data_IF_828124727503
#
_entry.id   IF_828124727503
#
_cell.length_a   1.000
_cell.length_b   1.000
_cell.length_c   1.000
_cell.angle_alpha   90.00
_cell.angle_beta   90.00
_cell.angle_gamma   90.00
#
_symmetry.space_group_name_H-M   'P 1'
#
loop_
_entity.id
_entity.type
_entity.pdbx_description
1 polymer ?
#
# COMPACT_ATOMS: atom_id res chain seq x y z
N UNK A 1 12.35 -8.13 -37.53
CA UNK A 1 11.83 -6.86 -38.03
C UNK A 1 10.98 -6.15 -37.51
N UNK A 2 9.32 -6.82 -38.05
CA UNK A 2 8.28 -5.59 -37.27
C UNK A 2 8.59 -4.86 -35.63
N UNK A 3 9.08 -6.00 -34.78
CA UNK A 3 9.16 -5.59 -33.70
C UNK A 3 10.31 -4.56 -33.43
N UNK A 4 11.22 -4.37 -33.90
CA UNK A 4 12.55 -3.45 -34.36
C UNK A 4 11.98 -2.21 -34.70
N UNK A 5 11.01 -2.43 -35.51
CA UNK A 5 10.44 -1.08 -36.40
C UNK A 5 9.12 -0.63 -35.23
N UNK A 6 8.90 -1.10 -34.74
CA UNK A 6 7.64 -0.81 -33.71
C UNK A 6 8.03 -0.24 -32.22
N UNK A 7 9.39 -0.62 -32.19
CA UNK A 7 10.40 -0.04 -30.96
C UNK A 7 10.55 1.25 -31.35
N UNK A 8 11.39 1.24 -32.57
CA UNK A 8 12.22 2.05 -33.45
C UNK A 8 10.98 3.49 -33.50
N UNK A 9 10.17 3.30 -34.08
CA UNK A 9 8.72 4.64 -34.10
C UNK A 9 8.56 4.79 -32.51
N UNK A 10 8.66 3.57 -31.33
CA UNK A 10 7.99 4.54 -30.38
C UNK A 10 9.31 4.99 -29.81
N UNK A 11 10.40 5.07 -30.22
CA UNK A 11 11.59 6.39 -29.82
C UNK A 11 11.17 7.44 -30.17
N UNK A 12 11.21 7.57 -31.67
CA UNK A 12 11.02 8.58 -32.10
C UNK A 12 9.51 9.45 -31.76
N UNK A 13 8.58 8.55 -31.62
CA UNK A 13 7.58 9.33 -31.01
C UNK A 13 7.70 9.84 -29.89
N UNK A 14 8.45 8.99 -29.09
CA UNK A 14 8.57 9.60 -27.40
C UNK A 14 9.88 10.94 -27.60
N UNK A 15 10.71 11.11 -28.31
CA UNK A 15 11.42 12.39 -28.70
C UNK A 15 10.77 13.24 -29.00
N UNK A 16 9.77 13.16 -30.25
CA UNK A 16 8.80 13.79 -31.29
C UNK A 16 7.93 14.67 -30.37
N UNK A 17 7.47 14.06 -29.09
CA UNK A 17 6.51 14.63 -28.22
C UNK A 17 7.08 15.10 -27.14
N UNK A 18 8.66 14.70 -26.51
CA UNK A 18 9.40 15.39 -25.75
C UNK A 18 9.54 16.72 -26.32
N UNK A 19 9.81 16.81 -27.23
CA UNK A 19 10.22 18.39 -28.47
C UNK A 19 9.01 19.20 -28.13
N UNK A 20 7.98 18.85 -28.50
CA UNK A 20 6.73 19.57 -28.74
C UNK A 20 6.69 19.58 -27.19
N UNK A 21 6.31 19.14 -26.48
CA UNK A 21 5.98 19.84 -25.03
C UNK A 21 7.01 20.68 -24.58
N UNK A 22 8.22 20.33 -24.90
CA UNK A 22 9.18 21.82 -24.77
C UNK A 22 8.87 22.89 -25.13
N UNK A 23 8.90 23.26 -26.82
CA UNK A 23 8.33 23.90 -27.24
C UNK A 23 6.79 24.47 -26.67
N UNK A 24 5.75 24.04 -26.57
CA UNK A 24 4.78 24.00 -25.72
C UNK A 24 4.78 24.65 -24.78
N UNK A 25 5.51 23.99 -23.56
CA UNK A 25 6.13 24.50 -22.09
C UNK A 25 6.61 26.36 -22.43
N UNK A 26 7.63 26.35 -23.66
CA UNK A 26 7.94 28.04 -23.76
C UNK A 26 7.32 29.05 -24.05
N UNK A 27 6.56 28.81 -25.09
CA UNK A 27 5.04 29.20 -25.88
C UNK A 27 4.51 29.47 -24.35
N UNK A 28 3.92 28.59 -23.80
CA UNK A 28 2.93 28.76 -22.83
C UNK A 28 3.69 29.82 -21.53
N UNK A 29 4.72 29.73 -21.31
CA UNK A 29 5.77 30.91 -20.37
C UNK A 29 5.46 32.47 -20.88
N UNK A 30 5.38 32.36 -22.21
CA UNK A 30 5.58 33.48 -22.67
C UNK A 30 4.34 33.70 -22.97
N UNK A 31 2.84 33.45 -23.15
CA UNK A 31 1.52 33.79 -23.17
C UNK A 31 1.23 33.71 -21.97
N UNK A 32 1.33 32.77 -20.63
CA UNK A 32 0.64 33.42 -19.40
C UNK A 32 1.99 34.13 -18.38
N UNK A 33 3.27 34.18 -18.81
CA UNK A 33 4.04 34.87 -18.03
C UNK A 33 4.80 33.82 -16.35
N UNK A 34 3.78 33.10 -16.36
CA UNK A 34 3.96 31.50 -15.38
C UNK A 34 4.87 30.84 -15.88
N UNK A 35 5.79 30.14 -14.55
CA UNK A 35 6.48 28.64 -15.22
C UNK A 35 5.38 27.32 -15.16
N UNK A 36 6.24 26.05 -15.13
CA UNK A 36 5.19 24.48 -15.13
C UNK A 36 4.87 24.60 -13.75
N UNK A 37 5.49 24.82 -12.98
CA UNK A 37 5.33 24.57 -11.25
C UNK A 37 4.04 25.65 -10.96
N UNK A 38 4.27 26.80 -11.58
CA UNK A 38 3.13 27.77 -11.00
C UNK A 38 1.72 26.97 -11.65
N UNK A 39 1.68 26.89 -13.34
CA UNK A 39 0.51 26.10 -13.67
C UNK A 39 0.06 24.99 -12.81
N UNK A 40 1.09 24.38 -12.86
CA UNK A 40 0.37 23.07 -11.79
C UNK A 40 -0.35 23.38 -10.50
N UNK A 41 0.28 23.92 -10.08
CA UNK A 41 -0.39 24.58 -8.49
C UNK A 41 -1.26 25.18 -8.46
N UNK A 42 -1.94 25.88 -9.57
CA UNK A 42 -2.61 27.06 -9.85
C UNK A 42 -4.07 25.85 -10.38
N UNK A 43 -3.47 25.14 -11.26
CA UNK A 43 -4.68 24.61 -11.81
C UNK A 43 -5.32 22.77 -11.51
N UNK A 44 -4.21 23.01 -10.47
CA UNK A 44 -4.26 21.37 -10.06
C UNK A 44 -4.91 21.26 -8.52
N UNK A 45 -5.87 20.73 -8.12
CA UNK A 45 -6.24 20.73 -6.80
C UNK A 45 -5.01 19.90 -5.82
N UNK A 46 -4.83 20.11 -4.54
CA UNK A 46 -4.08 19.11 -3.59
C UNK A 46 -4.60 18.02 -3.73
N UNK A 47 -3.48 16.83 -3.73
CA UNK A 47 -3.47 15.69 -3.62
C UNK A 47 -2.63 14.84 -4.68
N UNK A 48 -2.72 13.66 -5.08
CA UNK A 48 -2.07 12.70 -5.65
C UNK A 48 -1.56 13.38 -7.16
N UNK A 49 -3.06 14.00 -7.59
CA UNK A 49 -2.45 14.39 -9.07
C UNK A 49 -1.85 15.92 -9.32
N UNK A 50 -2.15 16.45 -8.21
CA UNK A 50 -0.70 17.86 -8.25
C UNK A 50 0.48 17.38 -8.24
N UNK A 51 0.63 16.22 -7.13
CA UNK A 51 1.77 15.80 -6.07
C UNK A 51 3.15 15.19 -7.46
N UNK A 52 2.48 14.34 -8.12
CA UNK A 52 2.42 13.18 -9.09
C UNK A 52 3.30 14.44 -10.68
N UNK A 53 2.10 15.58 -11.01
CA UNK A 53 2.98 16.07 -11.94
C UNK A 53 3.37 17.38 -11.43
N UNK A 54 4.13 17.75 -10.38
CA UNK A 54 4.99 18.40 -10.23
C UNK A 54 6.13 17.47 -9.60
N UNK A 55 6.28 16.21 -9.15
CA UNK A 55 7.49 15.21 -9.26
C UNK A 55 7.74 14.59 -10.69
N UNK A 56 7.11 14.72 -11.56
CA UNK A 56 7.45 14.56 -12.87
C UNK A 56 7.90 15.43 -13.16
N UNK A 57 7.43 16.61 -13.07
CA UNK A 57 8.25 18.53 -13.53
C UNK A 57 9.32 18.29 -13.33
N UNK A 58 9.91 18.17 -11.71
CA UNK A 58 11.26 17.91 -11.42
C UNK A 58 11.97 17.50 -11.85
N UNK A 59 11.94 16.21 -12.01
CA UNK A 59 12.40 15.15 -12.32
C UNK A 59 12.94 14.75 -13.87
N UNK A 60 11.77 15.68 -14.48
CA UNK A 60 12.20 15.63 -15.82
C UNK A 60 12.54 16.96 -16.41
N UNK A 61 12.96 17.98 -15.37
CA UNK A 61 13.66 19.34 -15.69
C UNK A 61 15.46 19.24 -16.02
N UNK A 62 15.99 20.31 -16.54
CA UNK A 62 17.18 20.21 -17.17
C UNK A 62 18.04 21.12 -15.87
N UNK A 63 17.45 21.39 -15.00
CA UNK A 63 18.42 21.78 -13.87
C UNK A 63 18.62 20.61 -12.92
N UNK A 64 19.67 20.90 -12.69
CA UNK A 64 20.45 19.39 -11.53
C UNK A 64 19.42 20.03 -10.75
N UNK A 65 19.32 21.40 -10.05
CA UNK A 65 18.85 21.83 -8.66
C UNK A 65 17.74 20.96 -8.62
N UNK A 66 16.97 21.29 -9.90
CA UNK A 66 14.99 20.84 -9.36
C UNK A 66 15.20 19.30 -9.58
N UNK A 67 15.81 18.55 -10.39
CA UNK A 67 16.08 17.14 -10.35
C UNK A 67 16.47 16.48 -9.13
N UNK A 68 17.14 17.28 -8.43
CA UNK A 68 17.44 16.64 -6.79
C UNK A 68 16.88 16.80 -5.77
N UNK A 69 15.81 17.87 -5.54
CA UNK A 69 14.80 18.46 -5.09
C UNK A 69 14.05 17.48 -4.81
N UNK A 70 13.80 16.59 -5.61
CA UNK A 70 12.77 15.30 -5.12
C UNK A 70 13.79 14.10 -3.62
N UNK A 71 15.10 14.36 -3.81
CA UNK A 71 15.58 13.81 -3.15
C UNK A 71 16.12 13.98 -2.15
N UNK A 72 16.27 15.36 -1.45
CA UNK A 72 16.55 16.14 -0.72
C UNK A 72 16.45 15.62 1.18
N UNK A 73 16.98 15.97 2.07
CA UNK A 73 16.58 16.01 3.56
C UNK A 73 15.63 16.42 3.91
N UNK A 74 14.69 15.89 4.57
CA UNK A 74 13.28 16.29 5.25
C UNK A 74 13.80 17.65 5.89
N UNK A 75 14.91 17.86 6.34
CA UNK A 75 15.09 19.21 6.95
C UNK A 75 15.44 20.25 5.86
N UNK A 76 16.34 19.99 4.53
CA UNK A 76 16.41 20.48 3.82
C UNK A 76 15.25 21.25 2.79
N UNK A 77 14.40 21.01 3.02
CA UNK A 77 13.14 20.99 2.19
C UNK A 77 12.48 22.58 1.93
N UNK A 78 12.77 23.72 2.75
CA UNK A 78 12.53 24.78 3.19
C UNK A 78 13.16 25.66 2.12
N UNK A 79 14.58 24.97 2.50
CA UNK A 79 15.74 25.33 1.93
C UNK A 79 15.19 25.59 0.09
N UNK A 80 15.10 24.28 0.00
CA UNK A 80 14.99 23.84 -1.29
C UNK A 80 14.09 24.78 -2.26
N UNK A 81 13.15 25.04 -1.48
CA UNK A 81 11.57 25.55 -1.86
C UNK A 81 12.27 27.30 -2.58
N UNK A 82 13.17 28.06 -1.32
CA UNK A 82 13.48 29.04 -1.67
C UNK A 82 14.24 29.18 -2.78
N UNK A 83 15.36 28.44 -3.23
CA UNK A 83 16.24 27.71 -4.45
C UNK A 83 15.78 27.55 -5.57
N UNK A 84 14.01 27.18 -5.40
CA UNK A 84 13.81 26.65 -6.80
C UNK A 84 13.06 28.22 -7.54
N UNK A 85 12.79 28.64 -6.36
CA UNK A 85 11.75 30.21 -6.51
C UNK A 85 13.08 30.91 -6.87
N UNK A 86 13.82 31.21 -6.25
CA UNK A 86 15.43 31.94 -7.03
C UNK A 86 15.60 31.37 -8.38
N UNK A 87 15.68 30.11 -8.64
CA UNK A 87 16.38 29.38 -9.96
C UNK A 87 15.09 29.90 -10.76
N UNK A 88 13.68 30.11 -11.00
CA UNK A 88 12.58 30.20 -11.34
C UNK A 88 12.44 31.81 -11.48
N UNK A 89 12.59 32.48 -10.83
CA UNK A 89 12.45 33.98 -10.71
C UNK A 89 11.36 34.82 -10.30
N UNK A 90 10.64 33.38 -9.42
CA UNK A 90 9.21 34.00 -8.90
C UNK A 90 9.52 34.55 -7.37
N UNK A 91 8.34 35.83 -7.71
CA UNK A 91 8.71 36.91 -6.24
C UNK A 91 7.65 36.07 -5.29
N UNK A 92 7.74 35.86 -4.34
CA UNK A 92 7.14 35.19 -2.87
C UNK A 92 5.78 35.82 -2.44
N UNK A 93 5.74 37.17 -2.59
CA UNK A 93 5.31 38.21 -2.07
C UNK A 93 3.57 38.68 -3.10
N UNK A 94 3.96 37.82 -4.34
CA UNK A 94 3.06 38.23 -5.73
C UNK A 94 2.53 36.48 -5.67
N UNK A 95 3.56 35.32 -5.13
CA UNK A 95 2.69 33.91 -5.10
C UNK A 95 2.58 32.94 -4.19
N UNK A 96 2.42 33.39 -3.02
CA UNK A 96 2.78 32.96 -1.40
C UNK A 96 2.17 31.54 -1.26
N UNK A 97 1.06 31.53 -1.91
CA UNK A 97 0.35 29.89 -2.14
C UNK A 97 1.49 29.17 -2.70
N UNK A 98 2.21 29.36 -3.88
CA UNK A 98 2.77 28.81 -4.43
C UNK A 98 3.64 27.97 -3.63
N UNK A 99 4.76 28.48 -2.76
CA UNK A 99 5.66 28.15 -1.61
C UNK A 99 4.99 26.74 -0.95
N UNK A 100 4.18 27.26 -0.24
CA UNK A 100 3.19 26.46 0.69
C UNK A 100 2.65 25.08 -0.28
N UNK A 101 2.39 25.36 -1.84
CA UNK A 101 1.93 24.04 -2.46
C UNK A 101 3.02 23.23 -3.04
N UNK A 102 4.10 23.67 -2.90
CA UNK A 102 5.53 23.15 -3.20
C UNK A 102 5.82 22.37 -2.16
N UNK A 103 6.28 23.22 -0.68
CA UNK A 103 6.43 22.41 0.36
C UNK A 103 5.41 21.13 0.45
N UNK A 104 4.08 21.23 0.38
CA UNK A 104 3.21 19.77 0.30
C UNK A 104 4.02 19.00 -0.25
N UNK A 105 4.15 19.44 -1.68
CA UNK A 105 4.45 18.70 -2.72
C UNK A 105 5.46 17.47 -2.61
N UNK A 106 6.30 18.45 -2.19
CA UNK A 106 7.98 17.79 -1.68
C UNK A 106 8.25 16.67 -0.56
N UNK A 107 7.20 17.52 0.58
CA UNK A 107 7.08 17.13 1.61
C UNK A 107 6.72 15.61 1.49
N UNK A 108 5.67 15.33 0.71
CA UNK A 108 4.30 14.12 -0.15
C UNK A 108 5.83 13.17 -0.56
N UNK A 109 6.66 13.54 -1.78
CA UNK A 109 7.45 13.16 -2.78
C UNK A 109 8.68 12.28 -1.98
N UNK A 110 9.18 13.29 -0.81
CA UNK A 110 10.55 12.84 0.03
C UNK A 110 9.90 12.09 1.18
N UNK A 111 8.51 12.01 1.91
CA UNK A 111 8.35 11.11 2.66
C UNK A 111 8.34 10.45 2.21
N UNK A 112 7.35 9.85 0.84
CA UNK A 112 7.27 8.46 0.09
C UNK A 112 8.54 7.59 0.22
N UNK A 113 9.56 8.49 -0.48
CA UNK A 113 11.21 7.47 -0.79
C UNK A 113 11.43 7.28 0.55
N UNK A 114 10.79 8.17 1.89
CA UNK A 114 11.68 7.55 2.88
C UNK A 114 11.03 6.59 3.68
N UNK A 115 9.54 6.39 3.52
CA UNK A 115 8.76 5.36 3.72
C UNK A 115 9.06 4.21 3.09
N UNK A 116 9.69 4.42 1.87
CA UNK A 116 10.08 2.92 0.98
C UNK A 116 11.31 2.53 1.61
N UNK A 117 11.83 3.13 2.28
CA UNK A 117 13.07 2.75 2.63
C UNK A 117 13.22 2.18 4.03
N UNK A 118 12.28 2.86 4.91
CA UNK A 118 12.03 2.39 5.81
C UNK A 118 10.92 0.99 5.89
N UNK A 119 10.05 1.01 5.43
CA UNK A 119 9.50 -0.53 4.70
C UNK A 119 10.51 -1.51 4.42
N UNK A 120 11.68 -1.42 4.03
CA UNK A 120 12.38 -2.05 2.99
C UNK A 120 13.38 -2.48 4.18
N UNK A 121 13.60 -1.75 4.68
CA UNK A 121 14.63 -2.29 5.87
C UNK A 121 13.71 -2.84 7.02
N UNK A 122 12.73 -2.90 7.43
CA UNK A 122 11.83 -3.54 8.10
C UNK A 122 11.54 -4.98 7.43
N UNK A 123 11.64 -5.09 6.21
CA UNK A 123 10.96 -6.10 5.13
C UNK A 123 12.39 -7.12 5.61
N UNK A 124 13.41 -6.75 5.29
CA UNK A 124 14.94 -7.18 5.24
C UNK A 124 15.59 -7.59 6.42
N UNK A 125 15.05 -7.06 7.65
CA UNK A 125 15.27 -7.22 9.63
C UNK A 125 14.54 -8.86 9.39
N UNK A 126 15.61 -9.64 9.95
CA UNK A 126 14.91 -10.67 10.35
C UNK A 126 13.96 -10.88 11.67
N UNK A 127 13.18 -11.93 11.92
CA UNK A 127 12.96 -12.13 13.33
C UNK A 127 14.31 -12.64 13.70
N UNK A 128 14.73 -11.99 14.82
CA UNK A 128 15.38 -12.83 16.00
C UNK A 128 14.80 -13.39 17.27
N UNK A 129 14.74 -14.59 17.76
CA UNK A 129 14.36 -15.28 19.16
C UNK A 129 14.99 -14.84 20.08
N UNK A 130 16.38 -14.21 20.20
CA UNK A 130 17.04 -14.00 21.16
C UNK A 130 16.92 -12.17 21.13
N UNK A 131 15.96 -11.34 20.76
CA UNK A 131 16.18 -10.47 20.59
C UNK A 131 14.52 -10.06 21.61
N UNK A 132 15.00 -9.16 22.80
CA UNK A 132 13.72 -9.77 23.51
C UNK A 132 12.59 -8.40 23.23
N UNK A 133 12.82 -7.56 21.89
CA UNK A 133 11.56 -6.74 21.72
C UNK A 133 10.79 -7.39 20.35
N UNK A 134 11.54 -8.32 19.56
CA UNK A 134 10.84 -9.25 18.56
C UNK A 134 9.97 -10.16 19.63
N UNK A 135 10.81 -10.84 20.73
CA UNK A 135 9.61 -12.01 21.57
C UNK A 135 8.78 -10.91 22.06
N UNK A 136 9.10 -10.06 22.64
CA UNK A 136 8.04 -9.41 23.03
C UNK A 136 6.41 -8.60 22.18
N UNK A 137 6.81 -8.46 21.47
CA UNK A 137 5.61 -8.13 19.95
C UNK A 137 5.33 -9.34 19.66
N UNK A 138 6.21 -10.53 19.34
CA UNK A 138 5.47 -11.80 18.81
C UNK A 138 4.04 -12.12 19.80
N UNK A 139 4.54 -11.88 21.17
CA UNK A 139 3.96 -12.29 22.62
C UNK A 139 2.38 -11.91 23.12
N UNK A 140 2.88 -10.14 22.63
CA UNK A 140 1.68 -9.49 22.11
C UNK A 140 0.93 -9.51 21.17
N UNK A 141 1.08 -10.14 19.90
CA UNK A 141 0.48 -10.36 19.00
C UNK A 141 -0.84 -11.95 19.40
N UNK A 142 0.42 -12.51 20.25
CA UNK A 142 -1.11 -13.86 20.87
C UNK A 142 -1.89 -13.41 21.71
N UNK A 143 -1.50 -12.54 22.43
CA UNK A 143 -2.67 -12.01 23.78
C UNK A 143 -3.58 -11.26 23.30
N UNK A 144 -3.07 -10.38 22.28
CA UNK A 144 -4.38 -9.57 21.46
C UNK A 144 -5.08 -10.73 20.86
N UNK A 145 -4.55 -11.55 19.99
CA UNK A 145 -5.73 -12.44 19.01
C UNK A 145 -6.24 -13.43 20.11
N UNK A 146 -5.68 -14.30 20.94
CA UNK A 146 -5.90 -15.24 22.00
C UNK A 146 -5.73 -14.80 23.38
N UNK A 147 -6.79 -13.55 23.84
CA UNK A 147 -6.81 -13.61 25.71
C UNK A 147 -7.22 -13.99 25.95
N UNK A 148 -8.21 -14.39 26.04
CA UNK A 148 -8.20 -16.19 27.09
C UNK A 148 -7.61 -17.34 27.08
N UNK A 149 -6.29 -17.83 26.11
CA UNK A 149 -5.66 -18.66 26.48
C UNK A 149 -4.42 -18.44 25.82
N UNK A 150 -3.47 -18.38 27.42
CA UNK A 150 -2.31 -17.82 27.62
C UNK A 150 -1.42 -19.01 26.57
N UNK A 151 -0.34 -18.50 26.58
CA UNK A 151 0.60 -19.36 25.36
C UNK A 151 1.17 -20.08 26.58
N UNK A 152 1.50 -21.67 25.77
CA UNK A 152 1.76 -22.73 27.30
C UNK A 152 3.37 -22.65 27.05
N UNK A 153 4.22 -22.41 25.96
CA UNK A 153 5.72 -21.98 25.68
C UNK A 153 5.25 -21.66 24.25
N UNK A 154 6.89 -20.79 24.05
CA UNK A 154 7.51 -19.96 22.85
C UNK A 154 7.45 -20.77 21.96
N UNK A 155 7.54 -21.96 21.69
CA UNK A 155 7.60 -23.39 20.57
C UNK A 155 6.25 -24.03 20.87
N UNK A 156 5.23 -24.07 20.16
CA UNK A 156 4.00 -24.52 20.55
C UNK A 156 3.43 -24.99 19.42
N UNK A 157 2.15 -25.96 19.54
CA UNK A 157 1.39 -26.19 18.57
C UNK A 157 0.51 -24.47 18.54
N UNK A 158 0.23 -23.99 19.51
CA UNK A 158 -0.71 -22.96 19.49
C UNK A 158 -0.80 -21.87 18.96
N UNK A 159 0.48 -21.68 18.17
CA UNK A 159 0.68 -21.08 17.03
C UNK A 159 -0.22 -21.30 15.68
N UNK A 160 -0.65 -22.35 15.37
CA UNK A 160 -1.31 -22.55 14.31
C UNK A 160 -2.50 -22.58 14.42
N UNK A 161 -3.21 -22.03 15.83
CA UNK A 161 -4.79 -21.65 16.27
C UNK A 161 -4.52 -19.99 15.86
N UNK A 162 -3.86 -19.57 16.15
CA UNK A 162 -4.05 -17.91 14.87
C UNK A 162 -2.91 -17.85 13.29
N UNK A 163 -3.20 -19.45 12.63
CA UNK A 163 -2.80 -19.73 11.66
C UNK A 163 -1.39 -19.08 11.16
N UNK A 164 -0.28 -19.27 12.10
CA UNK A 164 1.15 -19.40 11.92
C UNK A 164 1.62 -21.13 11.40
N UNK A 165 2.64 -21.31 10.69
CA UNK A 165 2.99 -22.59 9.84
C UNK A 165 4.25 -23.61 11.07
N UNK A 166 2.91 -24.76 11.91
CA UNK A 166 4.10 -25.23 12.75
C UNK A 166 4.46 -24.42 13.88
N UNK A 167 5.36 -24.78 14.91
CA UNK A 167 5.24 -24.57 16.39
C UNK A 167 6.16 -23.32 16.30
N UNK A 168 6.56 -23.02 15.28
CA UNK A 168 7.29 -21.55 15.99
C UNK A 168 7.23 -20.77 14.40
N UNK A 169 6.30 -19.43 14.92
CA UNK A 169 6.36 -18.63 13.76
C UNK A 169 7.59 -17.72 13.33
N UNK A 170 8.64 -17.87 13.92
CA UNK A 170 9.81 -17.69 13.42
C UNK A 170 10.10 -18.23 12.14
N UNK A 171 9.82 -19.16 11.34
CA UNK A 171 9.97 -19.82 10.07
C UNK A 171 8.64 -19.04 8.78
N UNK A 172 7.78 -18.41 9.38
CA UNK A 172 7.03 -17.73 8.58
C UNK A 172 7.20 -16.37 8.40
N UNK A 173 8.18 -15.64 8.94
CA UNK A 173 8.24 -14.03 8.49
C UNK A 173 9.78 -14.10 7.59
N UNK A 174 10.21 -15.16 7.12
CA UNK A 174 11.72 -15.35 6.28
C UNK A 174 11.14 -14.14 4.73
N UNK A 175 10.07 -13.88 4.51
CA UNK A 175 9.64 -13.27 3.15
C UNK A 175 9.83 -11.94 3.41
N UNK A 176 9.81 -11.40 4.76
CA UNK A 176 8.51 -10.24 4.82
C UNK A 176 9.42 -9.83 6.31
N UNK A 177 10.22 -10.62 6.68
CA UNK A 177 10.69 -10.08 7.78
C UNK A 177 10.12 -9.83 9.09
N UNK A 178 10.73 -8.71 9.64
CA UNK A 178 9.73 -7.90 10.92
C UNK A 178 8.86 -7.30 10.84
N UNK A 179 8.73 -6.62 9.30
CA UNK A 179 7.10 -6.04 8.61
C UNK A 179 6.27 -6.90 8.89
N UNK A 180 6.36 -8.48 8.38
CA UNK A 180 4.58 -9.15 8.87
C UNK A 180 4.81 -9.09 10.12
N UNK A 181 5.27 -9.36 11.09
CA UNK A 181 4.90 -8.97 12.39
C UNK A 181 4.42 -7.54 12.76
N UNK A 182 4.67 -7.19 12.68
CA UNK A 182 4.75 -5.05 12.96
C UNK A 182 3.68 -4.75 12.03
N UNK A 183 2.94 -5.47 10.83
CA UNK A 183 1.65 -5.26 10.44
C UNK A 183 0.46 -6.47 11.10
N UNK A 184 0.43 -7.31 11.19
CA UNK A 184 0.15 -8.62 11.96
C UNK A 184 -0.74 -7.87 13.36
N UNK A 185 0.60 -7.28 14.19
CA UNK A 185 -0.12 -6.70 15.74
C UNK A 185 -0.72 -5.09 15.49
N UNK A 186 0.05 -4.43 14.27
CA UNK A 186 -0.78 -3.12 14.45
C UNK A 186 -2.11 -3.71 13.86
N UNK A 187 -2.37 -4.20 12.95
CA UNK A 187 -4.03 -5.19 12.98
C UNK A 187 -4.77 -5.23 13.97
N UNK A 188 -4.06 -6.07 14.95
CA UNK A 188 -4.43 -6.73 16.16
C UNK A 188 -4.82 -5.78 17.19
N UNK A 189 -3.63 -4.98 17.47
CA UNK A 189 -4.09 -3.97 18.19
C UNK A 189 -5.14 -2.42 18.12
N UNK A 190 -4.95 -1.83 17.01
CA UNK A 190 -5.67 -0.85 16.59
C UNK A 190 -7.15 -1.41 16.08
N UNK A 191 -6.99 -2.51 15.36
CA UNK A 191 -8.72 -3.13 15.16
C UNK A 191 -9.10 -4.63 15.76
N UNK A 192 -9.00 -4.68 17.23
CA UNK A 192 -9.20 -5.47 17.99
C UNK A 192 -10.46 -6.57 17.53
N UNK A 193 -11.19 -5.57 17.23
CA UNK A 193 -12.47 -6.19 17.06
C UNK A 193 -12.34 -6.92 15.74
N UNK A 194 -12.39 -6.61 14.66
CA UNK A 194 -11.97 -6.81 13.37
C UNK A 194 -10.97 -7.92 13.20
N UNK A 195 -10.13 -7.89 13.84
CA UNK A 195 -9.15 -8.86 13.66
C UNK A 195 -9.46 -10.20 14.58
N UNK A 196 -10.14 -10.29 15.51
CA UNK A 196 -10.82 -11.38 15.86
C UNK A 196 -11.99 -12.01 14.78
N UNK A 197 -12.43 -11.06 14.56
CA UNK A 197 -13.65 -11.45 13.70
C UNK A 197 -13.24 -12.67 12.39
N UNK A 198 -11.79 -11.33 11.71
CA UNK A 198 -11.40 -12.38 10.43
C UNK A 198 -10.45 -13.52 10.76
N UNK A 199 -10.20 -13.33 12.16
CA UNK A 199 -9.27 -14.75 12.94
C UNK A 199 -10.42 -15.85 13.28
N UNK A 200 -11.82 -15.34 13.33
CA UNK A 200 -12.58 -16.16 13.44
C UNK A 200 -13.47 -17.07 12.11
N UNK A 201 -13.90 -16.12 11.25
CA UNK A 201 -14.37 -16.75 10.07
C UNK A 201 -13.11 -17.16 9.48
N UNK A 202 -11.82 -17.25 9.26
CA UNK A 202 -10.86 -17.66 8.95
C UNK A 202 -10.37 -19.29 9.08
N UNK A 203 -11.20 -19.93 10.52
CA UNK A 203 -10.98 -20.59 11.27
C UNK A 203 -12.33 -21.91 10.36
N UNK A 204 -13.50 -20.89 10.45
CA UNK A 204 -14.70 -22.13 10.15
C UNK A 204 -14.75 -22.19 8.97
N UNK A 205 -15.21 -23.91 8.82
CA UNK A 205 -15.17 -24.65 7.52
C UNK A 205 -16.34 -24.03 7.14
N UNK A 206 -16.84 -23.43 6.30
CA UNK A 206 -17.95 -22.60 5.47
C UNK A 206 -18.74 -24.58 5.05
N UNK A 207 -19.85 -25.22 5.33
CA UNK A 207 -20.59 -25.56 5.53
C UNK A 207 -21.45 -24.72 4.14
N UNK A 208 -21.64 -25.63 2.81
CA UNK A 208 -22.44 -25.01 1.99
C UNK A 208 -23.43 -26.01 2.42
N UNK A 209 -24.69 -25.62 2.62
CA UNK A 209 -26.25 -26.10 3.08
C UNK A 209 -26.77 -26.86 1.65
N UNK A 210 -26.43 -28.41 1.72
CA UNK A 210 -26.77 -29.48 0.18
C UNK A 210 -28.22 -28.99 0.41
N UNK A 211 -28.82 -28.59 -0.29
CA UNK A 211 -30.40 -28.29 -0.65
C UNK A 211 -31.02 -29.89 -1.20
N UNK A 212 -32.20 -30.58 -0.86
CA UNK A 212 -32.51 -31.40 -1.39
C UNK A 212 -32.73 -31.90 -2.91
N UNK A 213 -32.71 -30.72 -3.54
CA UNK A 213 -32.71 -30.92 -5.15
C UNK A 213 -31.30 -30.70 -5.50
N UNK A 214 -30.19 -30.12 -4.42
CA UNK A 214 -28.48 -30.84 -5.24
C UNK A 214 -28.59 -32.14 -4.64
N UNK A 215 -29.02 -32.55 -4.09
CA UNK A 215 -28.77 -34.26 -3.74
C UNK A 215 -28.90 -35.05 -4.51
N UNK A 216 -30.00 -34.81 -5.51
CA UNK A 216 -31.04 -35.45 -6.51
C UNK A 216 -29.91 -35.68 -7.97
N UNK A 217 -29.13 -34.14 -8.06
CA UNK A 217 -28.11 -34.41 -9.21
C UNK A 217 -27.21 -34.94 -9.06
N UNK A 218 -26.22 -35.06 -7.93
CA UNK A 218 -24.95 -35.32 -8.16
C UNK A 218 -24.87 -37.22 -8.01
N UNK A 219 -24.14 -37.23 -9.04
CA UNK A 219 -23.38 -39.02 -8.51
C UNK A 219 -22.45 -39.01 -7.30
N UNK A 220 -22.56 -40.25 -7.10
CA UNK A 220 -22.00 -40.75 -5.65
C UNK A 220 -20.68 -40.40 -5.48
N UNK A 221 -19.85 -40.50 -6.84
CA UNK A 221 -18.56 -40.08 -6.95
C UNK A 221 -18.36 -38.71 -6.66
N UNK A 222 -19.08 -37.66 -7.23
CA UNK A 222 -18.69 -36.19 -7.29
C UNK A 222 -19.39 -35.80 -5.38
N UNK A 223 -20.44 -36.49 -4.90
CA UNK A 223 -20.71 -36.39 -3.29
C UNK A 223 -19.81 -36.63 -2.61
N UNK A 224 -18.66 -37.97 -2.59
CA UNK A 224 -17.87 -38.34 -2.09
C UNK A 224 -16.67 -37.06 -2.19
N UNK A 225 -16.48 -36.74 -3.22
CA UNK A 225 -15.25 -35.69 -3.42
C UNK A 225 -15.56 -34.39 -2.22
N UNK A 226 -17.21 -34.01 -2.99
CA UNK A 226 -17.15 -32.60 -2.13
C UNK A 226 -17.63 -32.90 -0.36
N UNK A 227 -17.71 -34.24 -0.31
CA UNK A 227 -18.09 -34.28 1.01
C UNK A 227 -16.71 -33.81 1.74
N UNK A 228 -15.45 -33.91 1.53
CA UNK A 228 -14.28 -33.86 2.03
C UNK A 228 -14.03 -32.59 1.45
N UNK A 229 -14.47 -31.60 0.77
CA UNK A 229 -13.99 -30.16 0.28
C UNK A 229 -14.66 -29.55 1.56
N UNK A 230 -13.84 -29.39 2.72
CA UNK A 230 -14.42 -28.92 3.92
C UNK A 230 -12.66 -27.81 4.49
N UNK A 231 -12.21 -26.59 4.27
CA UNK A 231 -11.62 -25.70 5.19
C UNK A 231 -12.29 -24.98 3.81
N UNK A 232 -13.05 -23.53 4.21
CA UNK A 232 -13.29 -22.43 3.03
C UNK A 232 -12.57 -21.35 3.68
N UNK A 233 -11.67 -21.70 5.05
CA UNK A 233 -11.21 -20.68 5.91
C UNK A 233 -9.50 -21.08 5.39
N UNK A 234 -8.90 -19.50 5.40
CA UNK A 234 -7.26 -19.32 5.52
C UNK A 234 -6.99 -19.44 6.62
N UNK A 235 -5.07 -19.80 6.89
CA UNK A 235 -4.17 -19.32 7.77
C UNK A 235 -3.70 -17.39 7.73
N UNK A 236 -5.00 -17.70 9.07
CA UNK A 236 -5.14 -16.03 9.72
C UNK A 236 -3.27 -14.94 9.35
N UNK A 237 -2.35 -15.50 10.23
CA UNK A 237 -1.23 -15.03 9.57
C UNK A 237 -0.37 -14.95 8.79
N UNK A 238 -0.54 -16.26 7.89
CA UNK A 238 -0.28 -16.72 6.74
C UNK A 238 -0.39 -15.31 5.69
N UNK A 239 -1.62 -15.31 5.56
CA UNK A 239 -2.58 -14.64 4.90
C UNK A 239 -1.96 -13.18 5.56
N UNK A 240 -2.11 -13.14 6.49
CA UNK A 240 -1.58 -11.67 6.50
C UNK A 240 -0.29 -11.05 6.02
N UNK A 241 0.93 -12.00 5.83
CA UNK A 241 2.10 -12.17 5.85
C UNK A 241 2.19 -11.64 4.61
N UNK A 242 1.44 -12.29 3.88
CA UNK A 242 0.85 -12.64 2.14
C UNK A 242 0.47 -11.04 1.61
N UNK A 243 -0.61 -10.56 2.81
CA UNK A 243 -1.25 -9.49 2.06
C UNK A 243 -0.30 -8.22 2.39
N UNK A 244 1.03 -8.34 3.60
CA UNK A 244 2.00 -7.38 3.59
C UNK A 244 3.06 -7.20 2.75
N UNK A 245 3.48 -8.30 1.75
CA UNK A 245 3.74 -8.45 0.44
C UNK A 245 3.11 -8.07 -0.38
N UNK A 246 2.29 -8.00 -0.23
CA UNK A 246 0.92 -7.47 -1.36
C UNK A 246 1.15 -5.81 -1.78
N UNK A 247 0.85 -5.07 -0.02
CA UNK A 247 1.21 -3.92 0.15
C UNK A 247 2.65 -3.22 -0.09
N UNK A 248 3.46 -4.23 -0.19
CA UNK A 248 4.71 -3.58 0.07
C UNK A 248 5.06 -3.72 -1.85
N UNK A 249 4.89 -4.62 -2.22
CA UNK A 249 4.87 -4.84 -3.98
C UNK A 249 4.31 -3.36 -4.66
N UNK A 250 2.97 -2.53 -3.67
CA UNK A 250 2.27 -1.76 -4.40
C UNK A 250 2.66 -0.59 -3.82
N UNK A 251 3.91 -0.62 -3.05
CA UNK A 251 4.53 0.90 -2.22
C UNK A 251 5.71 0.56 -3.09
N UNK A 252 6.15 -0.63 -3.51
CA UNK A 252 7.72 0.03 -4.41
C UNK A 252 7.06 -0.09 -5.95
N UNK A 253 6.50 -0.49 -6.60
CA UNK A 253 6.00 -0.16 -7.47
C UNK A 253 5.37 1.35 -7.93
N UNK A 254 5.30 2.28 -7.13
CA UNK A 254 5.10 3.39 -6.93
C UNK A 254 2.80 3.72 -6.84
N UNK A 255 2.34 2.36 -7.12
CA UNK A 255 0.67 2.39 -7.24
C UNK A 255 0.17 3.02 -5.81
N UNK A 256 1.13 3.04 -4.51
CA UNK A 256 0.48 3.72 -3.38
C UNK A 256 0.72 5.25 -3.77
N UNK A 257 1.32 6.19 -4.84
CA UNK A 257 1.88 7.25 -4.84
C UNK A 257 0.11 7.83 -4.72
N UNK A 258 -0.57 7.30 -5.36
CA UNK A 258 -1.91 7.89 -5.53
C UNK A 258 -3.09 7.64 -4.40
N UNK A 259 -2.84 6.54 -3.38
CA UNK A 259 -2.99 7.22 -1.84
C UNK A 259 -2.72 7.80 -1.34
N UNK A 260 -1.19 7.39 -0.97
CA UNK A 260 -0.66 8.62 0.33
C UNK A 260 -0.24 9.95 -0.04
N UNK A 261 -0.87 10.19 -1.66
CA UNK A 261 -0.61 11.38 -1.76
C UNK A 261 -1.87 12.35 -1.35
N UNK A 262 -2.87 11.27 -1.35
CA UNK A 262 -4.40 11.75 -0.88
C UNK A 262 -4.46 11.62 0.73
N UNK A 263 -3.83 10.95 1.19
CA UNK A 263 -4.06 10.70 2.76
C UNK A 263 -3.31 11.47 3.53
N UNK A 264 -2.06 11.72 3.25
CA UNK A 264 -1.05 12.17 3.78
C UNK A 264 -0.35 13.89 3.23
N UNK A 265 -0.89 14.92 4.03
CA UNK A 265 -0.21 16.15 3.30
C UNK A 265 0.69 16.46 3.29
N UNK A 266 1.73 16.03 4.71
CA UNK A 266 2.55 16.33 5.73
C UNK A 266 3.76 15.62 5.09
N UNK A 267 3.13 14.66 5.66
CA UNK A 267 4.36 13.29 5.08
C UNK A 267 3.85 11.62 4.42
N UNK A 268 3.98 11.13 4.06
CA UNK A 268 3.95 9.56 4.14
C UNK A 268 4.55 8.74 5.37
N UNK A 269 4.25 8.30 6.30
CA UNK A 269 5.07 7.65 7.44
C UNK A 269 4.56 6.17 7.48
N UNK A 270 5.08 5.35 8.32
CA UNK A 270 5.30 3.88 8.19
C UNK A 270 3.74 3.30 8.90
N UNK A 271 3.12 4.63 9.90
CA UNK A 271 1.48 4.15 10.25
C UNK A 271 0.57 4.25 9.23
N UNK A 272 0.83 5.14 8.14
CA UNK A 272 0.05 5.08 6.77
C UNK A 272 -0.11 4.06 6.26
N UNK A 273 1.24 3.31 5.99
CA UNK A 273 1.98 1.99 5.49
C UNK A 273 0.82 0.67 6.07
N UNK A 274 0.88 0.92 7.69
CA UNK A 274 0.19 0.40 8.31
C UNK A 274 -1.50 -0.15 8.74
N UNK A 275 -2.24 1.36 8.61
CA UNK A 275 -3.51 1.38 7.84
C UNK A 275 -3.33 0.70 6.34
N UNK A 276 -2.76 1.16 5.72
CA UNK A 276 -3.37 0.41 4.29
C UNK A 276 -2.88 -0.92 4.32
N UNK A 277 -2.12 -1.59 4.97
CA UNK A 277 -2.34 -3.20 5.33
C UNK A 277 -3.63 -3.45 6.38
N UNK A 278 -4.18 -2.58 7.33
CA UNK A 278 -5.44 -2.95 7.70
C UNK A 278 -6.58 -3.11 6.31
N UNK A 279 -6.79 -2.01 6.07
CA UNK A 279 -7.48 -1.62 4.68
C UNK A 279 -7.81 -3.18 4.05
N UNK A 280 -6.13 -3.54 3.44
CA UNK A 280 -6.09 -4.40 2.73
C UNK A 280 -6.40 -5.57 3.26
N UNK A 281 -6.09 -6.07 4.56
CA UNK A 281 -6.60 -7.77 4.97
C UNK A 281 -8.13 -7.52 4.80
N UNK A 282 -8.99 -6.54 5.93
CA UNK A 282 -9.96 -6.61 5.96
C UNK A 282 -10.89 -6.77 4.46
N UNK A 283 -10.31 -5.84 3.92
CA UNK A 283 -11.23 -5.73 1.90
C UNK A 283 -10.59 -7.48 1.45
N UNK A 284 -9.73 -7.91 1.74
CA UNK A 284 -9.20 -9.18 1.09
C UNK A 284 -10.11 -10.53 1.79
N UNK A 285 -10.28 -10.06 3.17
CA UNK A 285 -10.88 -10.98 3.79
C UNK A 285 -12.83 -11.17 3.30
N UNK A 286 -13.18 -9.84 2.90
CA UNK A 286 -14.83 -9.93 2.21
C UNK A 286 -14.41 -10.40 0.74
N UNK A 287 -13.26 -10.01 0.35
CA UNK A 287 -12.98 -10.22 -1.12
C UNK A 287 -13.00 -12.13 -1.10
N UNK A 288 -12.44 -12.80 -0.28
CA UNK A 288 -12.53 -13.90 -0.44
C UNK A 288 -13.45 -14.75 -0.13
N UNK A 289 -14.56 -14.25 0.77
CA UNK A 289 -15.74 -14.80 1.09
C UNK A 289 -16.35 -14.43 -0.07
N UNK A 290 -16.63 -13.55 -0.79
CA UNK A 290 -17.48 -13.58 -2.19
C UNK A 290 -17.18 -13.86 -3.08
N UNK A 291 -16.00 -14.38 -3.28
CA UNK A 291 -15.15 -15.12 -4.07
C UNK A 291 -15.53 -16.63 -4.19
N UNK A 292 -15.69 -16.85 -2.51
CA UNK A 292 -16.54 -18.53 -2.02
C UNK A 292 -15.54 -19.85 -3.18
N UNK A 293 -13.98 -19.45 -2.72
CA UNK A 293 -13.69 -20.25 -3.58
C UNK A 293 -13.38 -21.83 -2.68
N UNK A 294 -13.34 -22.91 -3.84
CA UNK A 294 -13.66 -24.27 -3.23
C UNK A 294 -12.76 -24.85 -2.19
N UNK A 295 -11.54 -23.97 -1.82
CA UNK A 295 -10.54 -24.81 -1.48
C UNK A 295 -9.03 -23.79 -1.47
N UNK A 296 -8.46 -23.56 -0.31
CA UNK A 296 -7.08 -22.98 -0.11
C UNK A 296 -6.34 -23.16 -1.26
N UNK A 297 -6.30 -23.80 -2.07
CA UNK A 297 -5.05 -23.90 -3.29
C UNK A 297 -5.67 -22.71 -4.55
N UNK A 298 -6.61 -22.54 -4.31
CA UNK A 298 -7.45 -21.19 -5.37
C UNK A 298 -6.52 -20.04 -4.75
N UNK A 299 -5.70 -19.65 -3.60
CA UNK A 299 -5.74 -18.47 -2.55
C UNK A 299 -4.84 -17.70 -3.43
N UNK A 300 -3.56 -18.26 -4.63
CA UNK A 300 -2.97 -17.15 -5.56
C UNK A 300 -3.75 -16.75 -6.30
N UNK A 301 -5.03 -17.41 -6.86
CA UNK A 301 -5.97 -17.31 -8.28
C UNK A 301 -6.71 -15.89 -7.70
N UNK A 302 -7.37 -16.12 -6.53
CA UNK A 302 -7.90 -15.05 -5.83
C UNK A 302 -6.94 -14.24 -5.34
N UNK A 303 -6.13 -13.91 -4.86
CA UNK A 303 -5.39 -13.12 -4.34
C UNK A 303 -4.74 -12.16 -6.00
N UNK A 304 -4.43 -12.86 -6.59
CA UNK A 304 -4.33 -11.72 -7.97
C UNK A 304 -5.49 -11.38 -8.32
N UNK A 305 -6.25 -11.52 -8.34
CA UNK A 305 -7.98 -11.15 -8.67
C UNK A 305 -7.84 -9.83 -7.70
N UNK A 306 -7.46 -9.77 -6.55
CA UNK A 306 -8.02 -8.94 -5.51
C UNK A 306 -6.98 -8.23 -6.29
N UNK A 307 -5.45 -8.07 -5.95
CA UNK A 307 -4.16 -7.18 -6.17
C UNK A 307 -4.32 -6.63 -7.55
N UNK A 308 -4.93 -7.44 -8.55
CA UNK A 308 -5.52 -6.58 -9.87
C UNK A 308 -6.79 -5.12 -9.63
N UNK A 309 -7.79 -5.58 -8.79
CA UNK A 309 -8.96 -5.20 -8.09
C UNK A 309 -8.19 -3.73 -7.62
N UNK A 310 -7.27 -3.96 -6.55
CA UNK A 310 -6.76 -2.74 -6.02
C UNK A 310 -5.95 -1.60 -6.68
N UNK A 311 -5.28 -2.37 -7.89
CA UNK A 311 -4.56 -1.48 -9.22
C UNK A 311 -5.68 -0.55 -10.09
N UNK A 312 -6.54 -1.53 -10.10
CA UNK A 312 -7.23 -0.58 -10.83
C UNK A 312 -8.42 0.28 -9.75
N UNK A 313 -8.45 0.34 -8.94
CA UNK A 313 -8.82 1.52 -8.15
C UNK A 313 -7.99 2.71 -7.97
N UNK A 314 -6.50 2.43 -7.49
CA UNK A 314 -5.63 3.25 -7.39
C UNK A 314 -4.93 4.05 -9.10
N UNK A 315 -5.67 3.67 -10.20
CA UNK A 315 -6.02 4.44 -11.19
C UNK A 315 -6.52 5.66 -10.52
N UNK A 316 -7.52 5.76 -10.30
CA UNK A 316 -8.31 6.81 -10.14
C UNK A 316 -7.17 7.91 -9.44
N UNK A 317 -7.46 9.14 -9.75
CA UNK A 317 -6.71 10.15 -9.08
C UNK A 317 -6.76 10.51 -7.68
N UNK A 318 -8.36 10.43 -7.39
CA UNK A 318 -8.72 10.64 -6.18
C UNK A 318 -8.74 9.51 -5.00
N UNK A 319 -8.58 8.35 -5.73
CA UNK A 319 -8.33 7.38 -4.81
C UNK A 319 -7.90 7.10 -3.40
N UNK A 320 -8.43 7.17 -2.32
CA UNK A 320 -7.65 6.85 -0.73
C UNK A 320 -8.47 5.34 -0.17
N UNK A 321 -6.89 4.74 -0.46
CA UNK A 321 -7.62 2.74 0.07
C UNK A 321 -7.57 3.16 2.12
N UNK A 322 -8.26 4.42 2.20
CA UNK A 322 -8.58 4.37 3.61
C UNK A 322 -9.80 2.73 4.18
N UNK A 323 -9.75 2.71 5.48
CA UNK A 323 -10.69 1.60 5.99
C UNK A 323 -11.58 2.66 6.68
N UNK A 324 -13.02 2.01 6.15
CA UNK A 324 -14.21 2.47 7.00
C UNK A 324 -13.83 2.56 8.58
N UNK A 325 -12.76 3.48 9.08
CA UNK A 325 -12.65 3.94 10.17
C UNK A 325 -14.15 4.72 10.53
N UNK A 326 -14.98 4.54 11.52
CA UNK A 326 -16.07 5.52 12.27
C UNK A 326 -15.45 6.83 12.09
N UNK A 327 -15.45 7.35 10.85
CA UNK A 327 -15.16 8.98 10.98
C UNK A 327 -16.19 10.13 11.92
N UNK A 328 -16.34 9.57 13.16
CA UNK A 328 -16.69 10.81 14.13
C UNK A 328 -16.15 9.96 15.28
N UNK A 329 -15.10 11.11 15.34
CA UNK A 329 -14.82 11.70 17.05
C UNK A 329 -13.07 12.89 17.22
N UNK A 330 -12.53 12.54 16.14
CA UNK A 330 -11.00 13.40 16.31
C UNK A 330 -10.68 14.26 15.59
N UNK A 331 -11.35 14.44 14.59
CA UNK A 331 -10.92 15.77 12.85
C UNK A 331 -11.62 16.80 12.72
N UNK A 332 -12.90 16.90 13.49
CA UNK A 332 -13.67 18.31 13.15
C UNK A 332 -12.97 19.19 14.27
N UNK A 333 -12.28 19.08 15.02
CA UNK A 333 -12.39 20.70 15.54
C UNK A 333 -10.21 20.53 16.12
N UNK A 334 -9.81 21.29 14.81
CA UNK A 334 -8.41 21.85 15.13
C UNK A 334 -8.07 22.27 14.06
#
# INVERSE_FOLDING_TARGET
>A
MKHFLRMFVQVCLYFYCKCLWRCLKFVARKLTGRCELQRICYNTKPGASRTMKIESSLRGSKSKLLQTSVSVHPDAIEKTIDDIMDLKKINPDINPQLGVSLQACLLQIVGYRNLTAEVEKLRREPYDSENPQHEEMLLKLWKCLKPDSPLEARISKQWCEIGFQGDDPKTDFRGMGLLGLYNLLYFAERDTAIALQVLSDSLQPKYREVTKKDLSQFSKAEWERKKFDKAIGYSFAIVGINITDLAYNLLVSGALKTHFYNVAPEAPTLAHFQQTFCYLMHEFHKFWIEEDPPDIMEFNRVREKFHKQILKQLQNPDMALCPHFAASESLINM
#
